data_IF_943315101689
#
_entry.id   IF_943315101689
#
_cell.length_a   1.000
_cell.length_b   1.000
_cell.length_c   1.000
_cell.angle_alpha   90.00
_cell.angle_beta   90.00
_cell.angle_gamma   90.00
#
_symmetry.space_group_name_H-M   'P 1'
#
loop_
_entity.id
_entity.type
_entity.pdbx_description
1 polymer ?
#
# COMPACT_ATOMS: atom_id res chain seq x y z
N UNK A 1 25.74 56.76 40.30
CA UNK A 1 26.67 57.38 39.67
C UNK A 1 26.24 57.43 38.49
N UNK A 2 25.07 58.52 38.14
CA UNK A 2 24.87 59.37 36.75
C UNK A 2 24.54 58.76 35.73
N UNK A 3 23.04 58.81 35.40
CA UNK A 3 22.14 59.99 34.38
C UNK A 3 22.62 59.75 32.58
N UNK A 4 21.79 59.69 31.90
CA UNK A 4 20.35 60.35 31.96
C UNK A 4 20.42 59.63 30.50
N UNK A 5 18.94 59.58 30.58
CA UNK A 5 17.67 59.86 29.50
C UNK A 5 17.81 61.23 28.41
N UNK A 6 16.89 60.32 27.14
CA UNK A 6 16.78 61.63 26.57
C UNK A 6 15.65 61.20 25.56
N UNK A 7 14.40 61.65 25.85
CA UNK A 7 12.51 61.53 24.61
C UNK A 7 13.03 62.36 23.70
N UNK A 8 12.38 62.03 22.39
CA UNK A 8 10.94 63.07 21.30
C UNK A 8 11.12 62.44 21.19
N UNK A 9 9.85 62.22 20.01
CA UNK A 9 8.47 62.50 20.03
C UNK A 9 8.06 62.85 18.23
N UNK A 10 7.15 62.88 18.04
CA UNK A 10 6.50 63.65 16.87
C UNK A 10 6.69 63.94 15.41
N UNK A 11 6.03 63.45 14.21
CA UNK A 11 4.70 63.87 14.07
C UNK A 11 4.19 62.97 12.83
N UNK A 12 3.43 62.66 12.60
CA UNK A 12 2.56 62.65 11.55
C UNK A 12 2.54 63.23 10.50
N UNK A 13 2.29 62.58 9.41
CA UNK A 13 2.03 63.29 8.07
C UNK A 13 1.11 62.18 6.93
N UNK A 14 -0.32 62.68 6.91
CA UNK A 14 -1.06 61.47 5.81
C UNK A 14 -0.62 62.58 4.21
N UNK A 15 -0.69 61.50 3.48
CA UNK A 15 -1.17 62.12 2.02
C UNK A 15 -1.67 61.14 1.32
N UNK A 16 -3.11 60.87 1.16
CA UNK A 16 -3.70 59.91 -0.10
C UNK A 16 -2.90 60.41 -1.87
N UNK A 17 -2.33 59.66 -2.39
CA UNK A 17 -2.87 60.10 -3.72
C UNK A 17 -3.10 58.68 -4.44
N UNK A 18 -4.66 58.86 -5.22
CA UNK A 18 -5.27 57.63 -6.12
C UNK A 18 -4.81 58.08 -7.45
N UNK A 19 -3.55 57.18 -8.21
CA UNK A 19 -3.73 57.28 -9.65
C UNK A 19 -4.26 55.93 -9.65
N UNK A 20 -5.07 56.36 -10.42
CA UNK A 20 -5.93 55.03 -11.85
C UNK A 20 -4.94 55.12 -12.48
N UNK A 21 -4.10 53.85 -13.39
CA UNK A 21 -3.42 53.41 -14.51
C UNK A 21 -4.44 52.25 -14.99
N UNK A 22 -5.70 52.07 -16.05
CA UNK A 22 -5.79 50.93 -16.93
C UNK A 22 -4.42 50.47 -17.77
N UNK A 23 -4.08 49.59 -17.77
CA UNK A 23 -3.16 48.65 -18.17
C UNK A 23 -3.42 47.06 -18.48
N UNK A 24 -4.06 47.31 -19.62
CA UNK A 24 -4.22 45.42 -20.38
C UNK A 24 -3.12 44.86 -20.21
N UNK A 25 -2.41 43.97 -19.68
CA UNK A 25 -1.32 43.27 -19.47
C UNK A 25 -1.71 41.88 -19.31
N UNK A 26 -1.99 40.85 -20.56
CA UNK A 26 -2.72 39.35 -20.40
C UNK A 26 -0.88 38.27 -19.84
N UNK A 27 -0.91 39.07 -18.79
CA UNK A 27 -0.68 38.01 -17.97
C UNK A 27 -0.80 36.51 -17.56
N UNK A 28 -0.69 35.66 -18.20
CA UNK A 28 -0.96 34.45 -18.25
C UNK A 28 -1.02 33.88 -16.74
N UNK A 29 -1.84 33.61 -16.18
CA UNK A 29 -1.60 32.81 -14.51
C UNK A 29 -0.08 32.20 -14.47
N UNK A 30 1.07 32.38 -14.01
CA UNK A 30 1.70 31.14 -13.65
C UNK A 30 1.04 30.12 -13.22
N UNK A 31 0.84 29.04 -14.00
CA UNK A 31 0.39 27.70 -13.49
C UNK A 31 1.50 27.34 -12.21
N UNK A 32 1.46 27.58 -10.73
CA UNK A 32 1.75 26.84 -10.15
C UNK A 32 1.96 25.35 -10.65
N UNK A 33 3.25 24.43 -11.08
CA UNK A 33 3.19 23.29 -11.01
C UNK A 33 2.69 22.86 -9.17
N UNK A 34 1.71 22.33 -9.39
CA UNK A 34 1.67 21.28 -8.36
C UNK A 34 2.17 20.13 -8.12
N UNK A 35 3.39 20.61 -7.37
CA UNK A 35 4.13 18.59 -7.56
C UNK A 35 2.54 17.44 -7.40
N UNK A 36 2.60 16.98 -7.70
CA UNK A 36 1.86 16.02 -8.27
C UNK A 36 1.63 15.49 -6.31
N UNK A 37 0.98 15.62 -5.42
CA UNK A 37 0.97 15.22 -3.92
C UNK A 37 0.97 13.49 -4.48
N UNK A 38 1.68 13.05 -3.23
CA UNK A 38 2.05 11.47 -3.60
C UNK A 38 0.62 10.72 -2.74
N UNK A 39 -0.53 11.25 -3.01
CA UNK A 39 -1.60 11.18 -1.82
C UNK A 39 -1.68 9.38 -2.49
N UNK A 40 -2.15 9.02 -1.68
CA UNK A 40 -2.39 7.24 -2.12
C UNK A 40 -3.53 7.49 -3.11
N UNK A 41 -4.53 7.00 -4.16
CA UNK A 41 -5.77 7.71 -5.06
C UNK A 41 -6.74 7.11 -3.91
N UNK A 42 -7.76 8.14 -3.63
CA UNK A 42 -8.91 7.32 -3.01
C UNK A 42 -10.06 8.16 -3.36
N UNK A 43 -11.49 7.95 -3.90
CA UNK A 43 -11.84 8.92 -4.30
C UNK A 43 -13.86 8.59 -3.35
N UNK A 44 -14.16 9.52 -3.17
CA UNK A 44 -15.67 9.76 -3.38
C UNK A 44 -16.28 8.88 -3.68
N UNK A 45 -17.11 8.07 -3.87
CA UNK A 45 -17.98 7.56 -4.83
C UNK A 45 -19.37 7.32 -4.68
N UNK A 46 -20.26 7.60 -5.05
CA UNK A 46 -21.58 7.38 -5.18
C UNK A 46 -22.04 7.13 -3.17
N UNK A 47 -21.69 8.28 -2.40
CA UNK A 47 -22.45 8.18 -1.25
C UNK A 47 -21.51 7.46 -0.49
N UNK A 48 -20.26 6.69 -0.71
CA UNK A 48 -19.60 5.70 0.22
C UNK A 48 -18.99 6.62 0.97
N UNK A 49 -18.27 6.29 2.17
CA UNK A 49 -17.17 6.88 2.73
C UNK A 49 -15.63 6.71 2.22
N UNK A 50 -14.89 7.46 2.38
CA UNK A 50 -13.54 6.93 1.67
C UNK A 50 -12.62 7.13 2.51
N UNK A 51 -11.74 6.23 2.84
CA UNK A 51 -10.82 6.35 3.53
C UNK A 51 -9.19 6.00 3.10
N UNK A 52 -8.17 6.82 4.31
CA UNK A 52 -6.89 6.57 3.38
C UNK A 52 -6.50 7.96 2.67
N UNK A 53 -6.73 9.71 2.94
CA UNK A 53 -7.21 10.69 1.97
C UNK A 53 -6.13 11.02 3.25
N UNK A 54 -5.95 10.85 4.58
CA UNK A 54 -5.49 11.86 5.16
C UNK A 54 -3.89 10.79 5.74
N UNK A 55 -3.58 9.74 4.69
CA UNK A 55 -2.36 9.41 5.21
C UNK A 55 -1.16 10.34 4.67
N UNK A 56 -0.09 10.21 5.23
CA UNK A 56 1.01 10.47 4.78
C UNK A 56 2.26 9.88 4.05
N UNK A 57 2.41 9.77 3.17
CA UNK A 57 2.91 8.81 2.15
C UNK A 57 4.99 8.72 2.64
N UNK A 58 5.44 9.71 3.15
CA UNK A 58 6.30 10.43 3.31
C UNK A 58 6.85 10.07 4.74
N UNK A 59 6.18 9.52 5.44
CA UNK A 59 6.18 8.64 6.60
C UNK A 59 6.27 7.44 6.73
N UNK A 60 5.50 6.48 5.57
CA UNK A 60 5.97 5.30 5.51
C UNK A 60 6.97 4.16 5.94
N UNK A 61 8.15 4.77 5.24
CA UNK A 61 9.48 4.51 5.45
C UNK A 61 10.03 4.45 6.96
N UNK A 62 10.61 3.76 7.71
CA UNK A 62 11.34 4.21 8.69
C UNK A 62 12.47 4.90 8.14
N UNK A 63 12.87 5.97 9.39
CA UNK A 63 14.13 7.23 8.56
C UNK A 63 15.17 6.45 8.86
N UNK A 64 15.51 6.08 9.75
CA UNK A 64 16.66 5.40 10.14
C UNK A 64 16.65 3.67 9.66
N UNK A 65 17.78 3.08 8.84
CA UNK A 65 18.47 1.50 9.29
C UNK A 65 18.00 0.59 10.14
N UNK A 66 17.06 -0.27 10.38
CA UNK A 66 17.16 -0.90 11.71
C UNK A 66 18.56 -1.30 11.53
N UNK A 67 18.76 -1.71 13.11
CA UNK A 67 20.06 -2.26 13.70
C UNK A 67 20.11 -3.68 12.92
N UNK A 68 21.58 -4.13 12.38
CA UNK A 68 22.00 -5.32 11.73
C UNK A 68 21.92 -6.53 12.77
N UNK A 69 21.84 -7.38 12.70
CA UNK A 69 21.99 -8.52 13.68
C UNK A 69 23.17 -8.88 14.06
N UNK A 70 23.78 -9.02 15.14
CA UNK A 70 25.79 -9.23 15.38
C UNK A 70 26.02 -10.71 14.39
N UNK A 71 27.13 -10.90 13.64
CA UNK A 71 27.48 -12.08 13.07
C UNK A 71 28.65 -11.81 12.24
N UNK A 72 28.60 -12.81 11.10
CA UNK A 72 29.71 -13.01 10.62
C UNK A 72 29.40 -12.03 9.56
N UNK A 73 30.49 -11.60 8.04
CA UNK A 73 29.87 -10.71 7.04
C UNK A 73 29.20 -11.50 5.86
N UNK A 74 29.32 -12.44 5.97
CA UNK A 74 28.19 -13.32 4.97
C UNK A 74 27.11 -14.00 6.17
N UNK A 75 25.77 -14.27 5.41
CA UNK A 75 24.23 -15.05 6.38
C UNK A 75 24.48 -15.82 5.42
N UNK A 76 23.66 -16.79 5.48
CA UNK A 76 22.87 -18.39 5.49
C UNK A 76 21.11 -17.36 5.27
N UNK A 77 20.84 -17.27 4.06
CA UNK A 77 19.51 -16.96 3.87
C UNK A 77 18.85 -18.19 3.08
N UNK A 78 17.22 -18.17 3.88
CA UNK A 78 16.68 -19.39 2.84
C UNK A 78 15.76 -19.23 2.16
N UNK A 79 15.57 -19.74 1.20
CA UNK A 79 14.52 -19.67 -0.44
C UNK A 79 12.83 -20.04 -0.11
N UNK A 80 12.29 -19.46 -0.23
CA UNK A 80 10.72 -20.64 -0.07
C UNK A 80 10.85 -21.56 -0.19
N UNK A 81 9.65 -22.32 -0.62
CA UNK A 81 9.86 -24.06 -0.43
C UNK A 81 9.49 -23.89 -1.49
N UNK A 82 10.37 -25.09 -2.23
CA UNK A 82 10.33 -25.95 -3.53
C UNK A 82 11.24 -24.63 -4.44
N UNK A 83 11.90 -23.47 -4.03
CA UNK A 83 13.16 -23.28 -4.87
C UNK A 83 14.51 -23.83 -4.59
N UNK A 84 15.42 -23.88 -5.22
CA UNK A 84 16.72 -24.88 -5.29
C UNK A 84 17.72 -24.23 -6.02
N UNK A 85 19.14 -24.13 -4.71
CA UNK A 85 19.14 -24.54 -3.68
C UNK A 85 18.27 -24.04 -2.61
N UNK A 86 18.20 -24.79 -1.05
CA UNK A 86 17.21 -23.72 -0.45
C UNK A 86 17.98 -23.23 0.97
N UNK A 87 19.28 -22.78 0.45
CA UNK A 87 19.96 -22.38 1.25
C UNK A 87 21.20 -21.29 0.45
N UNK A 88 21.62 -19.88 0.85
CA UNK A 88 21.40 -18.71 -0.29
C UNK A 88 22.70 -18.16 0.76
N UNK A 89 24.30 -17.81 0.19
CA UNK A 89 24.83 -17.15 1.26
C UNK A 89 24.86 -15.55 0.75
N UNK A 90 24.57 -14.71 1.12
CA UNK A 90 24.24 -13.42 1.15
C UNK A 90 25.00 -12.67 2.06
N UNK A 91 25.22 -11.40 1.59
CA UNK A 91 26.52 -10.49 2.66
C UNK A 91 25.39 -9.92 3.56
N UNK A 92 25.86 -10.17 5.02
CA UNK A 92 25.01 -9.55 5.84
C UNK A 92 24.61 -8.18 5.82
N UNK A 93 25.64 -6.98 4.62
CA UNK A 93 24.86 -5.81 5.01
C UNK A 93 25.13 -5.48 3.43
N UNK A 94 24.04 -6.21 2.61
CA UNK A 94 23.74 -5.94 1.22
C UNK A 94 23.39 -4.11 1.05
N UNK A 95 23.87 -3.37 0.04
CA UNK A 95 24.09 -2.04 -0.53
C UNK A 95 23.40 -2.21 -1.38
N UNK A 96 23.29 -2.98 -2.39
CA UNK A 96 22.94 -3.00 -3.99
C UNK A 96 21.46 -3.71 -4.05
N UNK A 97 20.43 -3.99 -3.28
CA UNK A 97 19.22 -4.80 -3.26
C UNK A 97 18.68 -4.33 -4.69
N UNK A 98 18.40 -5.22 -5.37
CA UNK A 98 17.20 -5.51 -6.46
C UNK A 98 16.34 -6.00 -6.03
N UNK A 99 14.77 -5.51 -5.99
CA UNK A 99 13.69 -6.04 -5.53
C UNK A 99 12.65 -6.41 -6.79
N UNK A 100 11.95 -7.38 -6.71
CA UNK A 100 11.06 -8.11 -7.84
C UNK A 100 9.51 -8.36 -7.27
N UNK A 101 9.54 -7.82 -6.23
CA UNK A 101 7.79 -7.92 -5.20
C UNK A 101 8.04 -6.97 -4.65
N UNK A 102 6.52 -6.55 -4.47
CA UNK A 102 5.80 -5.33 -3.74
C UNK A 102 6.19 -5.39 -2.50
N UNK A 103 5.62 -6.56 -1.94
CA UNK A 103 5.79 -6.91 -0.15
C UNK A 103 7.15 -7.11 0.02
N UNK A 104 8.08 -7.21 -0.73
CA UNK A 104 9.65 -7.48 -0.52
C UNK A 104 9.86 -5.72 -0.29
N UNK A 105 9.52 -4.79 -1.62
CA UNK A 105 10.28 -3.22 -1.16
C UNK A 105 9.21 -2.65 -0.25
N UNK A 106 8.17 -2.92 0.13
CA UNK A 106 6.89 -2.69 1.62
C UNK A 106 8.03 -2.91 2.66
N UNK A 107 8.76 -4.09 2.62
CA UNK A 107 9.37 -5.04 3.75
C UNK A 107 10.82 -4.25 3.97
N UNK A 108 11.10 -3.67 2.89
CA UNK A 108 12.97 -3.03 2.84
C UNK A 108 12.49 -1.60 4.07
N UNK A 109 11.73 -0.71 3.13
CA UNK A 109 10.52 0.51 3.61
C UNK A 109 10.53 0.28 5.11
N UNK A 110 9.94 -0.93 5.73
CA UNK A 110 9.53 -0.70 7.12
C UNK A 110 10.86 -1.26 8.28
N UNK A 111 11.99 -1.68 7.43
CA UNK A 111 13.21 -1.89 8.05
C UNK A 111 14.11 -0.73 8.00
N UNK A 112 13.90 0.24 7.10
CA UNK A 112 14.34 1.49 6.76
C UNK A 112 15.61 1.28 6.03
N UNK A 113 15.42 0.38 5.16
CA UNK A 113 16.92 -0.23 4.18
C UNK A 113 15.88 0.85 2.38
N UNK A 114 15.46 1.37 1.54
CA UNK A 114 14.90 1.97 0.79
C UNK A 114 15.93 2.36 0.24
N UNK A 115 16.85 3.06 0.88
CA UNK A 115 17.91 3.78 0.34
C UNK A 115 19.04 2.72 -0.18
N UNK A 116 19.21 1.65 0.08
CA UNK A 116 19.46 0.66 -0.81
C UNK A 116 19.25 0.00 -1.51
N UNK A 117 18.38 0.03 -2.11
CA UNK A 117 17.06 -0.37 -3.42
C UNK A 117 17.84 0.29 -4.68
N UNK A 118 18.41 -0.31 -5.44
CA UNK A 118 18.93 0.50 -6.08
C UNK A 118 18.23 0.51 -8.04
N UNK A 119 17.01 -0.54 -7.95
CA UNK A 119 16.32 -1.06 -8.87
C UNK A 119 15.40 -2.01 -7.92
N UNK A 120 13.81 -1.51 -8.49
CA UNK A 120 12.85 -2.64 -8.37
C UNK A 120 11.91 -3.07 -9.76
N UNK A 121 11.23 -4.05 -9.78
CA UNK A 121 10.22 -4.49 -10.42
C UNK A 121 8.62 -3.52 -10.13
N UNK A 122 8.46 -2.73 -11.24
CA UNK A 122 6.93 -1.93 -11.30
C UNK A 122 6.28 -2.53 -11.22
N UNK A 123 4.61 -2.48 -10.47
CA UNK A 123 3.68 -3.12 -10.62
C UNK A 123 3.16 -3.22 -12.13
N UNK A 124 2.51 -4.03 -11.99
CA UNK A 124 2.07 -4.83 -13.86
C UNK A 124 0.76 -3.30 -13.89
N UNK A 125 1.12 -3.02 -15.27
CA UNK A 125 0.42 -1.22 -15.95
C UNK A 125 0.43 -0.26 -15.06
N UNK A 126 1.95 0.11 -13.91
CA UNK A 126 2.21 1.27 -13.96
C UNK A 126 3.83 1.49 -14.21
N UNK A 127 3.87 2.85 -14.57
CA UNK A 127 4.84 3.68 -14.54
C UNK A 127 6.00 3.52 -13.28
N UNK A 128 5.38 3.58 -12.31
CA UNK A 128 6.17 4.33 -11.29
C UNK A 128 6.11 3.20 -9.85
N UNK A 129 6.74 3.57 -9.07
CA UNK A 129 6.50 2.50 -7.99
C UNK A 129 5.62 3.14 -6.69
N UNK A 130 4.98 2.33 -6.21
CA UNK A 130 4.00 2.30 -5.01
C UNK A 130 3.57 3.33 -4.62
N UNK A 131 2.67 4.67 -4.75
CA UNK A 131 3.07 5.68 -3.95
C UNK A 131 2.55 6.00 -2.55
N UNK A 132 1.96 4.68 -2.46
CA UNK A 132 1.61 4.38 -0.34
C UNK A 132 3.16 4.37 0.32
N UNK A 133 4.33 3.78 -0.47
CA UNK A 133 5.32 4.32 -0.03
C UNK A 133 6.29 5.24 0.41
N UNK A 134 5.45 6.51 -0.80
CA UNK A 134 5.88 8.04 -0.56
C UNK A 134 7.12 8.10 -1.23
N UNK A 135 8.03 9.25 -1.02
CA UNK A 135 8.73 9.78 -1.80
C UNK A 135 10.21 8.78 -1.12
N UNK A 136 10.10 8.20 -0.40
CA UNK A 136 11.82 7.68 -0.12
C UNK A 136 12.08 6.14 -1.36
N UNK A 137 10.72 5.82 -1.66
CA UNK A 137 10.48 4.76 -2.77
C UNK A 137 10.03 5.10 -3.78
N UNK A 138 9.02 6.01 -4.34
CA UNK A 138 8.26 6.33 -5.26
C UNK A 138 9.45 6.52 -6.81
N UNK A 139 11.00 7.49 -6.65
CA UNK A 139 12.10 7.96 -7.27
C UNK A 139 12.64 6.36 -7.70
N UNK A 140 12.58 4.89 -6.68
CA UNK A 140 13.51 3.97 -7.29
C UNK A 140 13.17 3.51 -9.09
N UNK A 141 14.17 3.31 -9.65
CA UNK A 141 14.12 3.11 -11.44
C UNK A 141 13.36 1.85 -11.20
N UNK A 142 12.49 1.45 -12.28
CA UNK A 142 12.05 0.28 -12.56
C UNK A 142 13.01 -0.70 -13.48
N UNK A 143 13.05 -2.26 -13.06
CA UNK A 143 13.84 -3.15 -13.84
C UNK A 143 12.83 -4.07 -14.60
N UNK A 144 11.64 -3.40 -15.59
CA UNK A 144 10.67 -4.32 -15.89
C UNK A 144 9.54 -3.78 -14.87
N UNK A 145 8.75 -5.36 -15.16
CA UNK A 145 7.33 -5.30 -14.11
C UNK A 145 7.51 -6.73 -12.89
N UNK A 146 6.11 -6.62 -12.45
CA UNK A 146 6.59 -7.68 -11.62
C UNK A 146 6.40 -9.18 -12.31
N UNK A 147 5.73 -9.23 -13.21
CA UNK A 147 5.41 -10.32 -13.80
C UNK A 147 6.13 -10.56 -14.91
N UNK A 148 7.04 -9.37 -15.24
CA UNK A 148 8.35 -9.86 -16.43
C UNK A 148 9.49 -8.88 -16.11
N UNK A 149 10.50 -9.15 -15.30
CA UNK A 149 11.45 -8.60 -14.47
C UNK A 149 12.35 -8.27 -16.32
N UNK A 150 13.64 -7.14 -16.57
CA UNK A 150 13.60 -6.75 -17.32
C UNK A 150 15.76 -7.40 -16.44
N UNK A 151 16.00 -8.78 -16.72
CA UNK A 151 17.43 -9.53 -16.54
C UNK A 151 18.91 -8.45 -16.73
N UNK A 152 18.70 -7.88 -18.34
CA UNK A 152 19.45 -6.96 -18.58
C UNK A 152 19.55 -6.04 -17.95
N UNK A 153 18.91 -5.06 -17.61
CA UNK A 153 18.43 -4.07 -16.66
C UNK A 153 18.70 -4.36 -14.85
N UNK A 154 18.90 -5.37 -14.79
CA UNK A 154 18.97 -5.38 -13.57
C UNK A 154 20.38 -6.00 -13.12
N UNK A 155 20.83 -6.54 -14.14
CA UNK A 155 22.63 -7.27 -14.39
C UNK A 155 23.06 -5.77 -14.40
N UNK A 156 22.63 -4.45 -15.42
CA UNK A 156 23.16 -3.48 -15.22
C UNK A 156 23.86 -2.75 -13.89
N UNK A 157 22.38 -2.65 -12.86
CA UNK A 157 22.51 -2.47 -11.88
C UNK A 157 23.28 -2.85 -10.70
N UNK A 158 24.34 -4.01 -11.01
CA UNK A 158 25.61 -4.35 -10.00
C UNK A 158 24.97 -4.43 -8.60
N UNK A 159 23.72 -5.77 -8.62
CA UNK A 159 23.30 -5.69 -7.22
C UNK A 159 24.44 -6.80 -6.48
N UNK A 160 24.10 -6.57 -5.26
CA UNK A 160 24.59 -7.68 -4.65
C UNK A 160 23.99 -8.66 -3.66
N UNK A 161 22.47 -8.27 -3.48
CA UNK A 161 21.27 -8.94 -3.47
C UNK A 161 20.02 -8.76 -4.43
N UNK A 162 19.60 -10.07 -5.05
CA UNK A 162 18.69 -9.89 -5.41
C UNK A 162 17.41 -10.96 -4.91
N UNK A 163 16.36 -9.60 -4.39
CA UNK A 163 14.84 -10.74 -3.86
C UNK A 163 13.97 -10.55 -4.54
N UNK A 164 13.46 -11.72 -4.98
CA UNK A 164 12.61 -12.34 -6.25
C UNK A 164 11.44 -13.36 -5.45
N UNK A 165 10.22 -13.55 -6.07
CA UNK A 165 9.37 -14.31 -5.36
C UNK A 165 9.08 -15.59 -6.16
N UNK A 166 9.11 -16.60 -5.40
CA UNK A 166 8.37 -18.39 -5.75
C UNK A 166 7.20 -17.71 -6.60
N UNK A 167 6.56 -16.83 -6.30
CA UNK A 167 4.93 -17.34 -6.58
C UNK A 167 4.62 -16.02 -7.83
N UNK A 168 5.61 -15.22 -7.97
CA UNK A 168 5.75 -14.33 -9.09
C UNK A 168 6.06 -14.84 -10.57
N UNK A 169 7.62 -15.06 -10.11
CA UNK A 169 8.93 -15.52 -11.28
C UNK A 169 9.46 -17.00 -11.07
N UNK A 170 9.08 -17.66 -10.48
CA UNK A 170 9.58 -19.28 -10.19
C UNK A 170 10.41 -19.63 -11.10
N UNK A 171 10.70 -19.34 -12.40
CA UNK A 171 11.36 -19.86 -13.37
C UNK A 171 12.24 -18.77 -13.67
N UNK A 172 12.61 -17.68 -12.90
CA UNK A 172 13.75 -16.89 -13.33
C UNK A 172 14.78 -16.79 -12.19
N UNK A 173 14.88 -18.04 -11.34
CA UNK A 173 15.39 -17.99 -10.11
C UNK A 173 17.21 -18.51 -10.48
N UNK A 174 17.37 -19.47 -11.83
CA UNK A 174 18.69 -19.99 -12.05
C UNK A 174 19.73 -18.31 -12.77
N UNK A 175 18.96 -17.73 -13.34
CA UNK A 175 19.28 -16.44 -14.63
C UNK A 175 19.59 -15.53 -12.94
N UNK A 176 18.90 -15.06 -12.62
CA UNK A 176 19.00 -14.11 -10.78
C UNK A 176 20.23 -14.55 -10.49
N UNK A 177 20.33 -15.69 -10.28
CA UNK A 177 21.28 -16.06 -9.10
C UNK A 177 22.42 -16.20 -10.24
N UNK A 178 22.30 -16.56 -11.07
CA UNK A 178 23.42 -15.77 -12.17
C UNK A 178 24.20 -14.68 -12.36
N UNK A 179 23.58 -13.51 -11.52
CA UNK A 179 24.09 -12.48 -11.61
C UNK A 179 24.22 -11.76 -9.99
N UNK A 180 23.98 -12.24 -9.50
CA UNK A 180 24.06 -11.80 -7.42
C UNK A 180 23.06 -12.84 -6.91
N UNK A 181 23.74 -13.35 -5.60
CA UNK A 181 23.00 -13.45 -4.32
C UNK A 181 21.62 -13.16 -4.69
N UNK A 182 20.83 -14.81 -4.80
CA UNK A 182 19.21 -14.60 -4.98
C UNK A 182 18.46 -15.02 -3.70
N UNK A 183 18.01 -14.89 -3.02
CA UNK A 183 16.76 -15.01 -2.34
C UNK A 183 15.07 -14.75 -2.33
N UNK A 184 14.28 -15.97 -3.05
CA UNK A 184 12.90 -16.16 -3.23
C UNK A 184 12.17 -16.35 -1.89
N UNK A 185 11.09 -15.08 -1.59
CA UNK A 185 10.79 -15.63 -0.84
C UNK A 185 8.90 -16.12 -0.88
N UNK A 186 8.25 -16.32 -0.55
CA UNK A 186 6.96 -16.89 -0.73
C UNK A 186 6.30 -16.38 -1.90
N UNK A 187 4.76 -16.55 -2.38
CA UNK A 187 4.14 -15.48 -2.85
C UNK A 187 3.05 -14.66 -2.10
N UNK A 188 3.51 -13.47 -2.66
CA UNK A 188 2.68 -12.53 -2.02
C UNK A 188 0.87 -12.65 -1.65
N UNK A 189 0.57 -11.93 -0.64
CA UNK A 189 -0.35 -12.28 0.24
C UNK A 189 -0.85 -12.68 1.51
N UNK A 190 -1.58 -13.93 1.39
CA UNK A 190 -1.34 -14.42 2.94
C UNK A 190 -0.17 -14.97 3.69
N UNK A 191 0.81 -14.73 2.96
CA UNK A 191 2.19 -14.79 3.62
C UNK A 191 3.43 -13.75 4.14
N UNK A 192 3.03 -12.64 3.64
CA UNK A 192 3.45 -11.38 4.26
C UNK A 192 4.15 -11.48 5.16
N UNK A 193 3.85 -12.01 6.52
CA UNK A 193 4.47 -12.21 7.45
C UNK A 193 5.55 -13.02 7.78
N UNK A 194 5.94 -14.13 6.28
CA UNK A 194 6.44 -15.29 6.98
C UNK A 194 7.99 -13.95 5.72
N UNK A 195 7.39 -13.56 4.35
CA UNK A 195 7.99 -12.78 3.51
C UNK A 195 8.70 -11.55 4.10
N UNK A 196 8.17 -10.86 5.20
CA UNK A 196 8.96 -10.20 5.95
C UNK A 196 10.12 -10.65 6.70
N UNK A 197 10.32 -12.14 7.44
CA UNK A 197 11.06 -12.30 8.25
C UNK A 197 12.14 -12.74 6.91
N UNK A 198 11.71 -13.56 6.30
CA UNK A 198 12.63 -13.83 4.61
C UNK A 198 13.33 -12.52 4.80
N UNK A 199 12.51 -11.28 4.15
CA UNK A 199 13.45 -10.21 3.92
C UNK A 199 14.43 -9.63 5.04
N UNK A 200 14.05 -9.90 6.15
CA UNK A 200 15.20 -9.41 7.29
C UNK A 200 16.13 -10.39 7.84
N UNK A 201 15.98 -11.55 7.37
CA UNK A 201 16.81 -12.41 7.26
C UNK A 201 18.00 -12.19 6.56
N UNK A 202 17.65 -12.36 5.43
CA UNK A 202 18.40 -12.07 3.90
C UNK A 202 19.23 -10.61 4.13
N UNK A 203 18.68 -9.71 5.18
CA UNK A 203 19.55 -8.43 5.17
C UNK A 203 19.91 -8.38 6.35
N UNK A 204 20.49 -9.63 7.45
CA UNK A 204 20.39 -9.34 8.84
C UNK A 204 19.83 -8.28 9.74
N UNK A 205 18.14 -8.20 9.19
CA UNK A 205 17.95 -7.74 10.42
C UNK A 205 16.37 -8.65 10.95
N UNK A 206 16.83 -9.81 11.31
CA UNK A 206 15.74 -10.80 11.63
C UNK A 206 15.11 -10.42 12.82
N UNK A 207 16.08 -10.40 13.80
CA UNK A 207 15.57 -9.34 14.92
C UNK A 207 14.21 -8.16 15.04
N UNK A 208 14.98 -7.28 14.21
CA UNK A 208 13.97 -5.83 13.92
C UNK A 208 12.79 -6.83 13.42
N UNK A 209 13.12 -7.25 12.43
CA UNK A 209 11.44 -7.88 11.90
C UNK A 209 10.60 -8.41 12.83
N UNK A 210 11.08 -9.13 13.15
CA UNK A 210 10.19 -9.85 14.48
C UNK A 210 9.60 -8.79 15.37
N UNK A 211 10.65 -7.93 15.92
CA UNK A 211 10.01 -6.92 16.53
C UNK A 211 8.82 -6.07 15.95
N UNK A 212 8.91 -5.47 14.70
CA UNK A 212 7.94 -5.20 13.73
C UNK A 212 6.81 -5.69 13.51
N UNK A 213 6.70 -7.11 13.71
CA UNK A 213 5.61 -8.12 13.38
C UNK A 213 4.55 -7.77 14.44
N UNK A 214 5.67 -7.93 15.95
CA UNK A 214 5.25 -8.26 17.30
C UNK A 214 4.19 -6.75 17.18
N UNK A 215 4.83 -5.79 17.32
CA UNK A 215 3.87 -4.53 17.25
C UNK A 215 3.37 -4.26 16.47
N UNK A 216 2.71 -5.05 15.40
CA UNK A 216 2.11 -4.39 14.31
C UNK A 216 0.81 -5.98 15.07
N UNK A 217 0.87 -6.88 15.77
CA UNK A 217 0.19 -7.82 16.17
C UNK A 217 -0.31 -7.49 17.36
N UNK A 218 0.48 -6.35 17.89
CA UNK A 218 -0.16 -6.35 19.59
C UNK A 218 -0.82 -4.21 19.04
N UNK A 219 -0.65 -3.86 17.93
CA UNK A 219 -1.60 -2.62 17.47
C UNK A 219 -2.74 -3.41 16.98
N UNK A 220 -2.75 -4.26 15.82
CA UNK A 220 -4.10 -5.02 15.53
C UNK A 220 -5.15 -5.25 16.53
N UNK A 221 -4.67 -5.98 17.89
CA UNK A 221 -5.43 -6.43 18.46
C UNK A 221 -6.37 -5.77 19.46
N UNK A 222 -4.89 -4.80 19.64
CA UNK A 222 -5.78 -3.02 20.83
C UNK A 222 -7.04 -2.38 20.02
N UNK A 223 -6.38 -2.01 18.61
CA UNK A 223 -7.64 -1.53 17.35
C UNK A 223 -9.04 -2.30 17.59
N UNK A 224 -8.74 -3.57 17.56
CA UNK A 224 -10.16 -4.67 17.63
C UNK A 224 -10.22 -4.67 18.78
N UNK A 225 -9.72 -4.50 19.76
CA UNK A 225 -10.65 -4.72 21.22
C UNK A 225 -11.24 -3.39 21.26
N UNK A 226 -10.39 -2.00 21.02
CA UNK A 226 -11.30 -0.57 20.85
C UNK A 226 -12.50 -0.63 20.40
N UNK A 227 -12.74 -1.14 19.01
CA UNK A 227 -13.57 -0.82 18.08
C UNK A 227 -15.07 -2.45 18.04
N UNK A 228 -14.44 -3.20 19.29
CA UNK A 228 -15.50 -3.92 19.18
C UNK A 228 -15.34 -4.54 17.61
N UNK A 229 -14.13 -5.38 17.13
CA UNK A 229 -14.34 -5.47 16.30
C UNK A 229 -15.02 -6.85 16.04
N UNK A 230 -14.39 -7.88 16.95
CA UNK A 230 -15.29 -9.30 16.55
C UNK A 230 -16.58 -9.54 16.67
N UNK A 231 -17.62 -8.35 17.14
CA UNK A 231 -19.20 -8.13 16.65
C UNK A 231 -19.26 -7.95 14.81
N UNK A 232 -18.18 -7.54 14.32
CA UNK A 232 -18.64 -7.57 12.86
C UNK A 232 -18.04 -8.37 11.83
N UNK A 233 -18.62 -8.32 11.22
CA UNK A 233 -18.36 -8.99 9.52
C UNK A 233 -17.93 -8.09 8.41
N UNK A 234 -16.83 -8.24 7.88
CA UNK A 234 -16.73 -7.35 6.93
C UNK A 234 -16.30 -7.99 5.41
N UNK A 235 -16.34 -7.41 4.31
CA UNK A 235 -16.90 -7.67 3.27
C UNK A 235 -15.53 -6.88 2.28
N UNK A 236 -14.47 -7.95 2.17
CA UNK A 236 -13.49 -6.99 0.82
C UNK A 236 -13.51 -7.15 -0.71
N UNK A 237 -14.17 -6.05 -1.30
CA UNK A 237 -14.48 -5.92 -2.72
C UNK A 237 -13.64 -5.06 -3.64
N UNK A 238 -13.12 -5.86 -4.80
CA UNK A 238 -12.49 -5.16 -5.73
C UNK A 238 -12.83 -4.76 -6.81
N UNK A 239 -13.19 -3.37 -7.62
CA UNK A 239 -14.01 -3.15 -8.83
C UNK A 239 -13.07 -2.89 -10.05
N UNK A 240 -13.39 -4.03 -10.79
CA UNK A 240 -12.55 -4.11 -12.34
C UNK A 240 -13.31 -3.29 -13.66
N UNK A 241 -13.20 -3.10 -14.17
CA UNK A 241 -13.58 -2.18 -15.55
C UNK A 241 -15.29 -3.66 -15.96
N UNK A 242 -15.17 -4.30 -15.37
CA UNK A 242 -15.67 -5.16 -16.14
C UNK A 242 -17.13 -6.31 -14.92
N UNK A 243 -16.02 -6.25 -13.87
CA UNK A 243 -16.24 -7.80 -12.88
C UNK A 243 -16.68 -6.78 -11.09
N UNK A 244 -16.92 -7.30 -10.78
CA UNK A 244 -16.94 -6.92 -8.88
C UNK A 244 -16.14 -8.32 -8.62
N UNK A 245 -15.17 -8.31 -7.67
CA UNK A 245 -14.58 -9.30 -7.35
C UNK A 245 -14.89 -9.25 -5.45
N UNK A 246 -15.28 -10.45 -5.04
CA UNK A 246 -15.31 -10.63 -3.61
C UNK A 246 -14.47 -11.73 -3.11
N UNK A 247 -13.91 -10.93 -2.08
CA UNK A 247 -12.29 -11.96 -2.07
C UNK A 247 -12.85 -12.92 -0.73
N UNK A 248 -12.19 -14.11 -0.78
CA UNK A 248 -11.87 -14.85 0.20
C UNK A 248 -11.09 -14.52 1.28
N UNK A 249 -10.55 -15.88 1.93
CA UNK A 249 -10.12 -15.72 3.23
C UNK A 249 -8.38 -16.07 3.17
N UNK A 250 -8.00 -16.67 1.47
CA UNK A 250 -6.70 -17.24 1.48
C UNK A 250 -6.10 -15.69 1.15
N UNK A 251 -5.75 -14.06 1.38
CA UNK A 251 -5.58 -13.33 0.68
C UNK A 251 -4.68 -12.54 2.12
N UNK A 252 -4.26 -11.38 1.34
CA UNK A 252 -3.30 -10.37 2.63
C UNK A 252 -4.53 -9.52 3.04
N UNK A 253 -5.16 -8.81 2.33
CA UNK A 253 -6.28 -7.87 3.68
C UNK A 253 -7.07 -8.86 4.56
N UNK A 254 -7.36 -9.85 3.93
CA UNK A 254 -8.37 -10.88 4.96
C UNK A 254 -7.52 -11.64 6.31
N UNK A 255 -5.66 -11.18 5.87
CA UNK A 255 -4.71 -12.15 7.07
C UNK A 255 -5.09 -10.77 8.15
N UNK A 256 -5.24 -9.90 7.43
CA UNK A 256 -5.08 -8.12 8.12
C UNK A 256 -6.22 -8.28 9.26
N UNK A 257 -7.18 -8.92 8.52
CA UNK A 257 -8.76 -8.35 9.30
C UNK A 257 -8.82 -9.57 10.10
N UNK A 258 -8.36 -10.79 10.03
CA UNK A 258 -7.74 -11.63 11.41
C UNK A 258 -7.19 -11.13 12.45
N UNK A 259 -6.35 -10.33 12.10
CA UNK A 259 -5.24 -10.18 13.05
C UNK A 259 -5.69 -8.85 13.84
N UNK A 260 -6.84 -7.93 13.54
CA UNK A 260 -7.34 -7.29 14.10
C UNK A 260 -9.04 -7.84 14.58
N UNK A 261 -9.33 -9.01 14.27
CA UNK A 261 -10.33 -9.73 14.85
C UNK A 261 -11.92 -9.77 14.27
N UNK A 262 -11.68 -8.77 13.20
CA UNK A 262 -12.81 -8.88 12.06
C UNK A 262 -13.07 -10.27 11.58
N UNK A 263 -14.66 -10.60 11.64
CA UNK A 263 -15.04 -12.09 10.51
C UNK A 263 -15.11 -11.68 9.46
N UNK A 264 -15.38 -12.75 8.77
CA UNK A 264 -15.73 -12.85 6.99
C UNK A 264 -17.11 -13.31 6.69
N UNK A 265 -18.08 -12.90 6.41
CA UNK A 265 -19.01 -13.34 5.76
C UNK A 265 -19.01 -14.90 5.76
N UNK A 266 -19.73 -15.72 5.64
CA UNK A 266 -20.27 -17.51 5.67
C UNK A 266 -19.70 -17.21 3.77
N UNK A 267 -20.62 -16.57 3.09
CA UNK A 267 -20.15 -16.33 1.61
C UNK A 267 -18.62 -16.20 1.12
N UNK A 268 -17.77 -15.37 2.07
CA UNK A 268 -16.54 -15.02 1.70
C UNK A 268 -15.23 -16.23 2.62
N UNK A 269 -16.06 -16.94 2.85
CA UNK A 269 -15.00 -17.81 4.04
C UNK A 269 -14.26 -19.49 3.12
N UNK A 270 -14.43 -19.18 1.50
CA UNK A 270 -13.69 -19.84 1.34
C UNK A 270 -11.68 -19.95 0.55
N UNK A 271 -11.37 -20.78 0.05
CA UNK A 271 -9.98 -20.57 0.39
C UNK A 271 -9.51 -21.39 -0.39
N UNK A 272 -10.39 -21.71 -1.74
CA UNK A 272 -9.41 -22.93 -3.24
C UNK A 272 -9.07 -21.40 -4.43
N UNK A 273 -9.70 -20.39 -4.01
CA UNK A 273 -9.35 -19.12 -5.00
C UNK A 273 -9.33 -17.78 -4.28
N UNK A 274 -8.39 -16.99 -4.59
CA UNK A 274 -8.57 -15.89 -4.44
C UNK A 274 -9.96 -14.86 -3.82
N UNK A 275 -10.78 -14.77 -4.73
CA UNK A 275 -11.94 -14.45 -4.80
C UNK A 275 -13.10 -14.84 -5.98
N UNK A 276 -14.15 -14.69 -5.78
CA UNK A 276 -15.00 -14.81 -7.08
C UNK A 276 -15.45 -13.88 -7.83
N UNK A 277 -15.57 -13.50 -9.12
CA UNK A 277 -15.99 -12.97 -9.79
C UNK A 277 -17.83 -12.70 -10.25
N UNK A 278 -18.27 -11.69 -10.14
CA UNK A 278 -19.38 -11.34 -10.55
C UNK A 278 -19.79 -10.49 -11.56
N UNK A 279 -20.45 -10.27 -12.97
CA UNK A 279 -20.42 -9.51 -13.88
C UNK A 279 -20.98 -7.98 -13.58
N UNK A 280 -20.40 -6.84 -13.73
CA UNK A 280 -20.80 -5.84 -14.07
C UNK A 280 -20.91 -4.63 -14.99
N UNK A 281 -20.91 -5.06 -16.25
CA UNK A 281 -20.85 -3.95 -17.41
C UNK A 281 -22.57 -3.69 -17.26
N UNK A 282 -22.93 -2.88 -18.08
CA UNK A 282 -24.22 -1.89 -18.07
C UNK A 282 -24.98 -3.43 -18.14
N UNK A 283 -24.84 -4.13 -19.06
CA UNK A 283 -25.69 -5.60 -19.63
C UNK A 283 -25.91 -6.31 -18.34
N UNK A 284 -24.60 -6.42 -17.48
CA UNK A 284 -24.84 -7.22 -16.31
C UNK A 284 -25.91 -6.75 -15.31
N UNK A 285 -25.69 -5.50 -15.02
CA UNK A 285 -25.95 -4.54 -13.71
C UNK A 285 -27.53 -4.49 -14.29
N UNK A 286 -28.12 -4.12 -15.55
CA UNK A 286 -29.53 -4.21 -16.12
C UNK A 286 -30.34 -5.89 -15.72
N UNK A 287 -29.61 -6.56 -15.85
CA UNK A 287 -30.08 -7.92 -15.34
C UNK A 287 -30.08 -8.30 -13.74
N UNK A 288 -29.87 -7.29 -12.94
CA UNK A 288 -30.16 -7.34 -11.95
C UNK A 288 -29.66 -8.40 -10.94
N UNK A 289 -27.94 -8.68 -10.71
CA UNK A 289 -27.47 -9.73 -10.61
C UNK A 289 -27.47 -10.01 -9.42
N UNK A 290 -27.20 -11.22 -8.31
CA UNK A 290 -27.48 -11.22 -7.38
C UNK A 290 -26.26 -11.02 -6.55
N UNK A 291 -26.03 -10.21 -5.92
CA UNK A 291 -24.83 -9.75 -4.74
C UNK A 291 -24.88 -9.66 -3.48
N UNK A 292 -25.57 -10.44 -2.97
CA UNK A 292 -25.57 -11.28 -1.82
C UNK A 292 -23.91 -11.82 -0.90
N UNK A 293 -22.97 -12.51 -1.89
CA UNK A 293 -21.91 -12.67 -1.60
C UNK A 293 -21.29 -11.75 -1.13
N UNK A 294 -21.47 -10.80 -1.75
CA UNK A 294 -20.67 -9.24 -1.19
C UNK A 294 -20.86 -8.32 0.11
N UNK A 295 -22.44 -8.95 0.53
CA UNK A 295 -23.02 -8.33 1.82
C UNK A 295 -22.34 -8.36 3.29
N UNK A 296 -22.10 -7.58 4.28
CA UNK A 296 -21.62 -7.80 5.47
C UNK A 296 -22.47 -6.81 6.33
N UNK A 297 -21.53 -6.11 7.74
CA UNK A 297 -22.04 -5.66 8.47
C UNK A 297 -21.31 -4.57 7.80
N UNK A 298 -20.08 -4.36 6.97
CA UNK A 298 -19.40 -3.38 6.47
C UNK A 298 -18.42 -3.93 5.22
N UNK A 299 -18.32 -2.73 4.31
CA UNK A 299 -17.82 -3.23 3.07
C UNK A 299 -17.16 -2.15 2.23
N UNK A 300 -15.55 -3.01 2.16
CA UNK A 300 -14.49 -2.58 1.72
C UNK A 300 -13.94 -2.58 0.14
N UNK A 301 -14.65 -1.06 -0.13
CA UNK A 301 -14.18 -1.35 -1.90
C UNK A 301 -12.99 -0.62 -2.42
N UNK A 302 -12.10 -1.22 -3.10
CA UNK A 302 -10.92 -0.49 -4.30
C UNK A 302 -11.24 -0.91 -5.42
N UNK A 303 -10.76 -0.03 -6.35
CA UNK A 303 -10.81 -0.13 -8.22
C UNK A 303 -8.96 -0.41 -8.21
N UNK A 304 -9.34 -1.75 -9.14
CA UNK A 304 -8.11 -1.69 -9.62
C UNK A 304 -7.72 -1.04 -10.32
N UNK A 305 -8.49 -0.58 -11.03
CA UNK A 305 -7.38 0.54 -12.05
C UNK A 305 -8.52 1.89 -12.21
N UNK A 306 -8.18 3.21 -12.47
CA UNK A 306 -8.50 4.61 -12.74
C UNK A 306 -9.48 4.65 -13.64
N UNK A 307 -9.44 3.62 -14.72
CA UNK A 307 -11.33 3.11 -15.55
C UNK A 307 -12.09 2.58 -14.64
N UNK A 308 -11.52 1.59 -13.80
CA UNK A 308 -12.72 1.05 -12.42
C UNK A 308 -13.34 1.85 -11.67
N UNK A 309 -12.38 3.17 -11.03
CA UNK A 309 -12.68 4.13 -10.45
C UNK A 309 -13.67 5.03 -10.94
N UNK A 310 -13.67 5.40 -12.30
CA UNK A 310 -14.29 6.07 -12.79
C UNK A 310 -16.14 5.24 -13.54
N UNK A 311 -15.90 3.89 -13.65
CA UNK A 311 -17.17 2.98 -13.45
C UNK A 311 -17.80 2.79 -11.98
N UNK A 312 -17.18 3.03 -10.74
CA UNK A 312 -17.45 2.55 -9.77
C UNK A 312 -18.60 3.20 -9.21
N UNK A 313 -19.11 4.31 -9.47
CA UNK A 313 -20.45 5.14 -9.11
C UNK A 313 -21.25 4.30 -10.16
N UNK A 314 -21.50 3.44 -11.16
CA UNK A 314 -22.40 2.97 -11.92
C UNK A 314 -22.83 1.86 -11.33
N UNK A 315 -21.54 1.00 -10.99
CA UNK A 315 -21.85 -0.28 -10.05
C UNK A 315 -22.37 0.28 -8.45
N UNK A 316 -21.97 1.17 -7.72
CA UNK A 316 -22.15 1.41 -6.42
C UNK A 316 -23.79 2.24 -6.23
N UNK A 317 -24.12 2.79 -7.86
CA UNK A 317 -25.63 3.29 -7.69
C UNK A 317 -26.88 2.12 -8.28
N UNK A 318 -25.87 1.13 -8.33
CA UNK A 318 -26.83 0.20 -9.61
C UNK A 318 -27.96 -0.69 -8.36
N UNK A 319 -29.40 -0.72 -9.00
CA UNK A 319 -30.04 -1.31 -8.20
C UNK A 319 -29.94 -2.55 -7.10
N UNK A 320 -28.63 -3.44 -7.82
CA UNK A 320 -28.26 -5.05 -7.14
C UNK A 320 -27.37 -4.52 -5.84
N UNK A 321 -26.97 -3.12 -5.90
CA UNK A 321 -25.32 -3.18 -5.10
C UNK A 321 -26.59 -2.21 -3.83
N UNK A 322 -27.44 -1.51 -4.28
CA UNK A 322 -28.18 -0.89 -2.98
C UNK A 322 -29.04 -1.36 -2.36
N UNK A 323 -29.19 -3.03 -2.50
CA UNK A 323 -30.15 -3.92 -1.77
C UNK A 323 -29.08 -4.57 -0.67
N UNK A 324 -27.89 -4.29 -1.10
CA UNK A 324 -27.42 -4.66 0.65
C UNK A 324 -27.21 -4.44 1.47
N UNK A 325 -27.00 -4.89 2.78
CA UNK A 325 -27.45 -4.04 4.14
C UNK A 325 -26.35 -2.98 4.23
N UNK A 326 -25.09 -3.66 4.32
CA UNK A 326 -24.00 -2.45 4.59
C UNK A 326 -24.49 -1.34 3.78
N UNK A 327 -24.91 -1.16 2.52
CA UNK A 327 -25.38 -0.04 1.88
C UNK A 327 -26.25 0.91 2.34
N UNK A 328 -27.59 -0.10 3.07
CA UNK A 328 -29.03 1.02 3.77
C UNK A 328 -27.93 1.26 4.72
N UNK A 329 -27.31 0.57 5.75
CA UNK A 329 -26.87 1.42 6.92
C UNK A 329 -25.22 2.14 6.79
N UNK A 330 -25.23 2.75 5.62
CA UNK A 330 -23.86 3.44 5.39
C UNK A 330 -22.77 3.52 5.34
N UNK A 331 -22.49 1.74 5.75
CA UNK A 331 -21.41 1.17 6.07
C UNK A 331 -20.35 0.49 4.71
N UNK A 332 -20.44 1.50 3.64
CA UNK A 332 -19.51 1.05 2.14
C UNK A 332 -18.16 2.47 2.66
N UNK A 333 -17.51 1.88 2.24
CA UNK A 333 -16.07 2.34 2.61
C UNK A 333 -14.93 1.93 1.35
N UNK A 334 -14.75 3.00 0.56
CA UNK A 334 -14.16 3.39 -0.88
C UNK A 334 -12.56 3.05 0.00
N UNK A 335 -11.66 2.52 -0.25
CA UNK A 335 -10.25 2.47 0.03
C UNK A 335 -9.04 1.92 -0.88
N UNK A 336 -7.98 2.34 -0.73
CA UNK A 336 -6.75 2.63 -1.71
C UNK A 336 -6.18 1.23 -2.02
N UNK A 337 -6.30 0.78 -3.17
CA UNK A 337 -6.39 -0.48 -3.31
C UNK A 337 -4.63 -0.52 -3.66
N UNK A 338 -3.83 0.05 -3.87
CA UNK A 338 -2.69 -0.80 -3.58
C UNK A 338 -1.94 -0.82 -2.03
N UNK A 339 -3.20 -0.13 -0.59
CA UNK A 339 -2.87 -0.72 0.22
C UNK A 339 -3.71 -1.79 0.14
N UNK A 340 -4.63 -1.97 0.05
CA UNK A 340 -5.56 -3.30 0.55
C UNK A 340 -5.36 -4.04 -0.41
N UNK A 341 -4.25 -4.23 -1.97
CA UNK A 341 -4.83 -4.99 -3.17
C UNK A 341 -3.19 -5.73 -3.54
N UNK A 342 -2.35 -4.62 -3.23
CA UNK A 342 -1.66 -5.21 -4.16
C UNK A 342 -0.10 -4.52 -2.90
N UNK A 343 -0.29 -3.87 -2.22
CA UNK A 343 1.11 -3.45 -1.37
C UNK A 343 1.44 -4.82 -0.89
N UNK A 344 0.77 -5.69 0.67
CA UNK A 344 1.05 -7.30 0.89
C UNK A 344 2.21 -7.37 1.31
N UNK A 345 2.25 -6.11 2.21
CA UNK A 345 3.37 -5.84 3.18
C UNK A 345 3.12 -4.95 4.28
N UNK A 346 4.00 -5.10 5.27
CA UNK A 346 3.80 -4.35 6.77
C UNK A 346 2.99 -3.28 6.56
N UNK A 347 3.74 -2.20 5.70
CA UNK A 347 3.47 -0.77 5.81
C UNK A 347 2.03 -0.68 5.13
N UNK A 348 1.65 -1.95 3.84
CA UNK A 348 0.32 -1.46 3.55
C UNK A 348 -0.87 -2.70 4.65
N UNK A 349 -0.13 -2.97 5.55
CA UNK A 349 -1.04 -3.73 6.89
C UNK A 349 -1.33 -2.65 7.70
N UNK A 350 -0.43 -1.69 8.05
CA UNK A 350 -0.31 -0.83 9.24
C UNK A 350 -1.81 -0.18 8.55
N UNK A 351 -1.66 0.29 7.33
CA UNK A 351 -2.62 1.30 6.08
C UNK A 351 -4.16 0.40 6.70
N UNK A 352 -4.70 -1.10 6.27
CA UNK A 352 -5.39 -1.16 6.85
C UNK A 352 -6.06 -1.39 8.32
N UNK A 353 -5.14 -1.73 8.90
CA UNK A 353 -5.70 -1.53 10.31
C UNK A 353 -5.85 0.18 10.74
N UNK A 354 -5.38 1.01 10.07
CA UNK A 354 -5.62 1.89 10.22
C UNK A 354 -7.36 2.61 9.54
N UNK A 355 -7.65 2.27 8.65
CA UNK A 355 -9.13 2.02 8.19
C UNK A 355 -10.25 1.01 8.47
N UNK A 356 -9.58 0.29 9.35
CA UNK A 356 -10.43 -0.59 9.88
C UNK A 356 -11.17 -0.18 11.60
N UNK A 357 -9.81 0.86 12.08
CA UNK A 357 -10.70 1.78 13.28
C UNK A 357 -12.22 2.28 12.98
N UNK A 358 -12.58 2.36 12.07
CA UNK A 358 -13.83 2.76 11.56
C UNK A 358 -14.88 1.69 11.69
N UNK A 359 -14.81 0.72 11.76
CA UNK A 359 -15.28 -1.19 11.67
C UNK A 359 -16.73 -0.98 12.73
N UNK A 360 -16.48 -0.03 13.57
CA UNK A 360 -17.80 0.52 14.28
C UNK A 360 -18.34 1.51 14.57
N UNK A 361 -18.22 2.44 13.41
CA UNK A 361 -18.26 3.95 13.05
C UNK A 361 -20.29 3.35 13.55
N UNK A 362 -20.83 4.75 13.54
CA UNK A 362 -22.58 4.94 14.04
C UNK A 362 -22.90 4.52 12.50
N UNK A 363 -24.06 4.17 12.45
CA UNK A 363 -25.03 3.97 11.46
C UNK A 363 -25.66 5.38 11.39
N UNK A 364 -25.26 6.06 10.10
CA UNK A 364 -26.16 7.09 10.28
C UNK A 364 -27.62 7.08 9.77
#
# INVERSE_FOLDING_TARGET
MIRTAFLRAVAALAAAVAVTCSGCGSGKPATSATTPALVTPTTQIAGAGVLGNDRRPDDSCARDAAAADPGPKTRQAHNAAGVTPDVVEVPAEPQRIVVLSGDQLDALCALGLQSRVVAAALPDGSASQPAYLGNAVHPIPGVGTRSNPDLAGIAAKHPDLILGSQGLTPKLYPQLAGIAPTVFTAAPGAAWQENLRGVGAATSRGAAADALLNGFSQRASDIGARHDASHFQASIVQLTTDKIRVYGTNNFPASVLGAVGVDRPAAQRFTDKPYIEIGATDGDLAKNPDLSAADADVIYVSCASPAAAQRAATVLDSNPWRKLSANHDNRVYVVNDEVWQTGEGLVAARGIVDDLRLVNAPIN
#
